data_IF_937351795562
#
_entry.id   IF_937351795562
#
_cell.length_a   1.000
_cell.length_b   1.000
_cell.length_c   1.000
_cell.angle_alpha   90.00
_cell.angle_beta   90.00
_cell.angle_gamma   90.00
#
_symmetry.space_group_name_H-M   'P 1'
#
loop_
_entity.id
_entity.type
_entity.pdbx_description
1 polymer ?
#
# COMPACT_ATOMS: atom_id res chain seq x y z
N UNK A 1 16.23 -18.73 1.48
CA UNK A 1 16.86 -17.42 1.02
C UNK A 1 16.69 -16.45 2.76
N UNK A 2 17.81 -15.79 3.43
CA UNK A 2 17.96 -15.75 4.80
C UNK A 2 17.91 -14.07 4.90
N UNK A 3 17.29 -13.26 4.89
CA UNK A 3 16.80 -11.75 5.28
C UNK A 3 16.39 -11.36 6.55
N UNK A 4 16.83 -10.35 6.79
CA UNK A 4 16.10 -9.26 7.93
C UNK A 4 14.96 -8.68 7.65
N UNK A 5 13.72 -8.55 8.34
CA UNK A 5 12.78 -7.63 8.64
C UNK A 5 12.93 -6.25 9.25
N UNK A 6 12.80 -5.29 8.46
CA UNK A 6 13.35 -3.96 8.91
C UNK A 6 11.57 -3.43 9.07
N UNK A 7 12.04 -2.32 10.17
CA UNK A 7 11.50 -0.70 10.09
C UNK A 7 11.93 0.65 10.34
N UNK A 8 12.33 0.93 8.95
CA UNK A 8 13.24 2.11 9.12
C UNK A 8 14.76 1.45 8.87
N UNK A 9 15.30 1.84 9.87
CA UNK A 9 16.98 1.40 10.34
C UNK A 9 16.68 0.29 11.28
N UNK A 10 15.45 -0.01 12.04
CA UNK A 10 15.80 -1.30 13.29
C UNK A 10 15.32 -2.03 12.50
N UNK A 11 15.69 -3.55 13.09
CA UNK A 11 15.81 -4.63 12.51
C UNK A 11 14.56 -5.27 13.81
N UNK A 12 13.54 -5.51 13.24
CA UNK A 12 12.48 -6.15 14.19
C UNK A 12 12.15 -7.29 13.82
N UNK A 13 12.50 -8.07 12.72
CA UNK A 13 12.37 -9.49 12.92
C UNK A 13 13.38 -10.76 11.80
N UNK A 14 13.65 -11.38 12.01
CA UNK A 14 14.69 -12.51 10.90
C UNK A 14 14.21 -13.57 10.02
N UNK A 15 14.32 -13.48 9.04
CA UNK A 15 14.11 -14.91 8.25
C UNK A 15 15.00 -15.63 7.78
N UNK A 16 14.69 -16.47 8.42
CA UNK A 16 16.13 -17.95 8.65
C UNK A 16 15.80 -19.47 8.13
N UNK A 17 15.87 -19.84 7.91
CA UNK A 17 16.09 -21.38 7.18
C UNK A 17 14.67 -21.43 7.07
N UNK A 18 13.52 -20.81 6.61
CA UNK A 18 12.04 -20.77 6.63
C UNK A 18 11.32 -20.50 8.08
N UNK A 19 12.09 -19.82 8.74
CA UNK A 19 11.58 -19.48 10.04
C UNK A 19 11.90 -18.34 10.42
N UNK A 20 10.23 -17.57 10.99
CA UNK A 20 10.59 -16.19 11.06
C UNK A 20 10.67 -16.28 12.89
N UNK A 21 11.42 -15.41 13.15
CA UNK A 21 11.94 -15.03 14.18
C UNK A 21 11.69 -13.08 14.70
N UNK A 22 10.68 -13.06 15.79
CA UNK A 22 10.57 -11.74 15.94
C UNK A 22 11.17 -11.23 17.06
N UNK A 23 12.11 -9.81 16.65
CA UNK A 23 13.11 -9.04 17.46
C UNK A 23 12.44 -8.37 18.57
N UNK A 24 11.75 -7.38 17.39
CA UNK A 24 10.82 -6.12 18.17
C UNK A 24 8.97 -6.60 17.75
N UNK A 25 8.34 -7.47 18.29
CA UNK A 25 7.10 -7.75 17.77
C UNK A 25 6.24 -6.16 17.59
N UNK A 26 6.33 -5.37 18.57
CA UNK A 26 5.25 -4.70 18.50
C UNK A 26 5.63 -3.18 17.22
N UNK A 27 6.97 -3.72 16.50
CA UNK A 27 7.34 -2.96 15.63
C UNK A 27 7.63 -3.54 13.99
N UNK A 28 7.05 -4.80 14.17
CA UNK A 28 7.14 -5.53 13.15
C UNK A 28 5.56 -5.57 12.36
N UNK A 29 5.33 -5.69 11.26
CA UNK A 29 4.10 -5.89 10.43
C UNK A 29 3.23 -6.77 11.07
N UNK A 30 2.05 -6.27 11.34
CA UNK A 30 1.26 -7.19 11.92
C UNK A 30 0.77 -8.42 12.00
N UNK A 31 0.59 -8.48 10.22
CA UNK A 31 0.47 -9.63 9.58
C UNK A 31 1.50 -10.64 9.83
N UNK A 32 2.51 -10.29 10.28
CA UNK A 32 3.68 -11.90 10.68
C UNK A 32 4.03 -11.56 12.07
N UNK A 33 2.98 -11.27 12.94
CA UNK A 33 2.98 -11.21 14.50
C UNK A 33 2.02 -12.11 14.81
N UNK A 34 0.99 -12.06 13.98
CA UNK A 34 -0.29 -12.73 14.08
C UNK A 34 0.04 -14.20 13.23
N UNK A 35 0.59 -14.16 12.61
CA UNK A 35 0.47 -15.49 11.42
C UNK A 35 1.86 -15.89 10.77
N UNK A 36 2.85 -15.41 11.45
CA UNK A 36 4.45 -15.94 10.96
C UNK A 36 4.60 -16.34 9.53
N UNK A 37 3.53 -16.35 8.68
CA UNK A 37 3.59 -16.07 7.34
C UNK A 37 4.14 -15.13 6.51
N UNK A 38 5.96 -15.65 6.47
CA UNK A 38 5.90 -14.54 5.55
C UNK A 38 6.25 -14.62 4.11
N UNK A 39 6.01 -15.20 3.41
CA UNK A 39 5.57 -15.80 2.06
C UNK A 39 4.59 -14.91 1.17
N UNK A 40 3.52 -15.08 2.60
CA UNK A 40 1.79 -14.48 2.08
C UNK A 40 2.09 -13.11 2.23
N UNK A 41 2.82 -12.57 3.12
CA UNK A 41 3.19 -11.23 3.39
C UNK A 41 3.84 -10.68 2.19
N UNK A 42 4.57 -10.80 1.79
CA UNK A 42 5.55 -10.78 0.26
C UNK A 42 4.46 -10.60 -0.74
N UNK A 43 4.05 -11.76 -0.25
CA UNK A 43 2.75 -11.85 -1.86
C UNK A 43 1.90 -10.34 -1.92
N UNK A 44 1.60 -10.15 -0.25
CA UNK A 44 0.45 -8.79 -0.11
C UNK A 44 0.88 -7.49 -0.65
N UNK A 45 2.07 -8.01 -0.91
CA UNK A 45 2.89 -6.50 -1.19
C UNK A 45 3.24 -6.29 -2.87
N UNK A 46 2.86 -7.65 -3.09
CA UNK A 46 2.76 -7.57 -5.11
C UNK A 46 2.04 -6.65 -5.75
N UNK A 47 2.69 -6.13 -7.08
CA UNK A 47 1.82 -5.51 -7.89
C UNK A 47 0.88 -6.98 -8.55
N UNK A 48 -0.08 -6.67 -8.66
CA UNK A 48 -1.48 -7.21 -9.14
C UNK A 48 -0.84 -8.03 -10.75
N UNK A 49 -0.77 -9.33 -10.77
CA UNK A 49 -0.05 -9.96 -11.69
C UNK A 49 -0.97 -9.34 -13.77
N UNK A 50 -2.30 -9.48 -13.08
CA UNK A 50 -3.57 -9.19 -14.24
C UNK A 50 -3.81 -7.47 -14.50
N UNK A 51 -2.77 -6.98 -13.54
CA UNK A 51 -2.74 -5.33 -14.38
C UNK A 51 -2.56 -5.74 -15.64
N UNK A 52 -2.89 -4.79 -16.18
CA UNK A 52 -2.76 -4.73 -17.77
C UNK A 52 -0.95 -4.22 -18.03
N UNK A 53 -0.37 -3.53 -17.56
CA UNK A 53 0.69 -2.98 -17.75
C UNK A 53 1.64 -3.82 -16.59
N UNK A 54 1.59 -4.63 -15.50
CA UNK A 54 2.81 -5.08 -14.90
C UNK A 54 3.56 -6.33 -15.74
N UNK A 55 3.03 -6.63 -16.66
CA UNK A 55 4.17 -7.18 -17.98
C UNK A 55 5.24 -6.66 -18.40
N UNK A 56 4.80 -5.59 -19.25
CA UNK A 56 5.60 -4.12 -19.37
C UNK A 56 6.54 -3.69 -18.28
N UNK A 57 6.13 -3.40 -17.24
CA UNK A 57 7.16 -2.98 -16.23
C UNK A 57 8.11 -4.02 -16.12
N UNK A 58 7.59 -5.33 -15.68
CA UNK A 58 8.40 -5.86 -15.30
C UNK A 58 9.76 -6.52 -16.29
N UNK A 59 9.43 -6.28 -17.42
CA UNK A 59 10.01 -6.15 -19.26
C UNK A 59 10.83 -5.05 -19.05
N UNK A 60 10.79 -4.16 -18.57
CA UNK A 60 11.30 -2.66 -18.62
C UNK A 60 12.54 -2.63 -17.60
N UNK A 61 12.27 -3.27 -16.73
CA UNK A 61 13.27 -3.28 -15.64
C UNK A 61 14.00 -4.85 -15.72
N UNK A 62 14.13 -5.55 -16.62
CA UNK A 62 14.83 -6.84 -16.94
C UNK A 62 14.60 -7.75 -15.44
N UNK A 63 13.52 -8.20 -15.59
CA UNK A 63 13.12 -9.03 -13.97
C UNK A 63 13.08 -9.81 -15.05
N UNK A 64 13.80 -11.36 -14.56
CA UNK A 64 13.35 -12.82 -15.11
C UNK A 64 12.29 -13.48 -14.40
N UNK A 65 11.82 -13.18 -13.36
CA UNK A 65 11.45 -13.45 -11.81
C UNK A 65 9.95 -13.53 -12.66
N UNK A 66 9.04 -14.42 -13.05
CA UNK A 66 7.83 -14.39 -13.00
C UNK A 66 6.80 -14.31 -11.98
N UNK A 67 7.31 -14.41 -10.84
CA UNK A 67 6.82 -14.47 -9.60
C UNK A 67 6.37 -12.83 -8.71
N UNK A 68 5.59 -13.08 -7.96
CA UNK A 68 5.06 -12.22 -7.28
C UNK A 68 5.95 -11.73 -6.06
N UNK A 69 6.41 -12.41 -5.28
CA UNK A 69 7.85 -12.70 -4.27
C UNK A 69 9.47 -12.24 -5.13
N UNK A 70 9.51 -12.66 -5.97
CA UNK A 70 10.39 -12.10 -6.86
C UNK A 70 10.57 -10.84 -7.53
N UNK A 71 9.50 -10.66 -7.85
CA UNK A 71 9.57 -8.83 -7.96
C UNK A 71 9.55 -8.23 -6.83
N UNK A 72 8.67 -8.57 -5.43
CA UNK A 72 9.13 -7.11 -4.66
C UNK A 72 10.38 -7.76 -3.69
N UNK A 73 11.13 -8.72 -3.88
CA UNK A 73 12.21 -8.93 -3.65
C UNK A 73 13.37 -8.10 -4.34
N UNK A 74 13.35 -7.94 -5.46
CA UNK A 74 13.81 -6.51 -6.47
C UNK A 74 14.15 -5.43 -5.87
N UNK A 75 13.12 -5.17 -5.49
CA UNK A 75 13.12 -3.66 -4.55
C UNK A 75 13.09 -3.53 -3.20
N UNK A 76 13.68 -4.62 -2.66
CA UNK A 76 13.89 -4.94 -1.24
C UNK A 76 11.92 -4.57 -0.38
N UNK A 77 10.68 -5.23 -1.04
CA UNK A 77 10.02 -5.10 -0.80
C UNK A 77 9.46 -3.59 0.23
N UNK A 78 9.85 -2.50 -0.59
CA UNK A 78 9.50 -1.18 -0.28
C UNK A 78 8.23 -0.94 -0.41
N UNK A 79 7.28 -0.50 -0.18
CA UNK A 79 6.41 0.81 -0.47
C UNK A 79 6.12 2.02 -0.29
N UNK A 80 5.56 3.03 -0.38
CA UNK A 80 5.25 4.37 -0.13
C UNK A 80 4.58 4.57 1.05
N UNK A 81 3.85 3.86 1.31
CA UNK A 81 2.93 3.63 2.31
C UNK A 81 3.23 2.99 4.14
N UNK A 82 4.25 2.86 3.87
CA UNK A 82 5.15 2.13 5.28
C UNK A 82 6.87 2.27 5.03
N UNK A 83 7.28 1.63 6.46
CA UNK A 83 8.26 1.88 6.47
C UNK A 83 9.25 0.31 6.60
N UNK A 84 8.20 -0.65 6.43
CA UNK A 84 8.77 -2.37 6.18
C UNK A 84 9.29 -2.42 5.14
N UNK A 85 10.80 -3.26 5.01
CA UNK A 85 11.26 -3.79 4.21
C UNK A 85 12.43 -4.76 4.40
N UNK A 86 12.55 -5.63 3.45
CA UNK A 86 13.89 -6.58 3.60
C UNK A 86 15.43 -6.22 3.32
N UNK A 87 16.22 -6.59 4.06
CA UNK A 87 17.17 -6.51 3.85
C UNK A 87 18.51 -7.98 4.05
N UNK A 88 19.03 -8.61 2.88
CA UNK A 88 19.93 -9.56 3.03
C UNK A 88 21.01 -9.69 4.53
N UNK A 89 20.91 -10.28 5.14
CA UNK A 89 21.68 -10.41 6.80
C UNK A 89 22.97 -9.82 6.59
N UNK A 90 23.89 -9.97 5.36
CA UNK A 90 25.39 -9.31 5.30
C UNK A 90 25.06 -8.16 4.72
N UNK A 91 24.05 -7.07 4.16
CA UNK A 91 24.29 -6.01 3.51
C UNK A 91 24.04 -5.15 4.43
N UNK A 92 24.98 -3.64 4.13
CA UNK A 92 24.85 -2.88 5.03
C UNK A 92 23.85 -1.08 4.44
N UNK A 93 23.02 -2.03 3.72
CA UNK A 93 21.89 -1.14 3.60
C UNK A 93 21.33 -0.54 4.04
N UNK A 94 20.69 0.91 4.67
CA UNK A 94 19.92 1.81 5.07
C UNK A 94 18.52 2.38 4.51
N UNK A 95 17.51 2.53 5.31
CA UNK A 95 16.35 2.89 4.88
C UNK A 95 16.45 4.01 3.63
N UNK A 96 17.35 4.85 3.71
CA UNK A 96 17.62 5.88 2.57
C UNK A 96 18.42 5.45 1.69
N UNK A 97 18.84 4.59 1.49
CA UNK A 97 18.92 3.35 0.33
C UNK A 97 18.18 3.16 -0.34
N UNK A 98 17.14 2.48 0.36
CA UNK A 98 16.46 1.56 -0.55
C UNK A 98 14.97 2.35 -0.58
N UNK A 99 14.09 3.49 -0.23
CA UNK A 99 13.13 4.36 0.47
C UNK A 99 12.79 4.99 -1.51
N UNK A 100 11.99 4.33 -1.74
CA UNK A 100 11.51 5.40 -3.58
C UNK A 100 11.53 7.25 -3.42
N UNK A 101 12.17 7.85 -4.22
CA UNK A 101 12.81 9.36 -3.97
C UNK A 101 12.36 9.50 -5.83
N UNK A 102 12.45 8.57 -6.62
CA UNK A 102 11.53 9.23 -8.09
C UNK A 102 10.41 8.30 -8.87
N UNK A 103 10.13 8.84 -9.99
CA UNK A 103 8.63 7.86 -9.96
C UNK A 103 9.14 7.89 -11.51
N UNK A 104 10.23 7.59 -12.32
CA UNK A 104 10.78 7.02 -13.71
C UNK A 104 10.07 6.23 -14.42
N UNK A 105 9.12 4.89 -13.15
CA UNK A 105 8.37 4.49 -14.21
C UNK A 105 6.81 4.40 -13.95
N UNK A 106 6.47 5.30 -13.42
CA UNK A 106 5.00 5.70 -12.86
C UNK A 106 4.57 6.01 -14.39
N UNK A 107 4.82 6.88 -15.79
CA UNK A 107 3.69 6.64 -16.80
C UNK A 107 3.59 5.71 -17.44
N UNK A 108 4.69 4.47 -17.13
CA UNK A 108 4.93 2.83 -17.95
C UNK A 108 3.82 2.35 -17.22
N UNK A 109 3.45 2.34 -16.00
CA UNK A 109 2.41 1.61 -15.02
C UNK A 109 1.33 1.76 -14.89
N UNK A 110 0.83 3.43 -15.36
CA UNK A 110 -0.52 3.62 -15.69
C UNK A 110 -0.80 3.72 -17.56
N UNK A 111 -0.21 3.73 -18.36
CA UNK A 111 -0.06 3.98 -19.48
C UNK A 111 -0.08 2.65 -20.25
N UNK A 112 0.92 2.05 -20.42
CA UNK A 112 1.62 1.13 -21.07
C UNK A 112 2.05 1.41 -22.64
N UNK A 113 2.14 2.45 -22.50
CA UNK A 113 2.58 2.85 -24.37
C UNK A 113 4.26 2.90 -24.68
N UNK A 114 4.31 3.06 -25.90
CA UNK A 114 5.30 2.23 -26.56
C UNK A 114 6.42 3.04 -25.93
N UNK A 115 6.45 4.63 -25.68
CA UNK A 115 7.17 5.48 -25.67
C UNK A 115 7.64 5.68 -23.83
N UNK A 116 6.61 5.50 -22.89
CA UNK A 116 6.87 5.11 -21.69
C UNK A 116 7.90 4.05 -21.12
N UNK A 117 7.55 3.05 -22.40
CA UNK A 117 8.15 1.25 -22.05
C UNK A 117 9.90 1.60 -22.37
N UNK A 118 9.73 2.38 -23.54
CA UNK A 118 11.25 3.07 -24.08
C UNK A 118 11.93 4.08 -22.99
N UNK A 119 11.53 5.17 -22.40
CA UNK A 119 11.97 5.85 -21.56
C UNK A 119 12.25 5.20 -20.14
N UNK A 120 11.67 4.11 -19.66
CA UNK A 120 11.54 3.63 -18.48
C UNK A 120 12.85 2.46 -18.23
N UNK A 121 13.09 1.49 -19.99
CA UNK A 121 14.00 0.55 -20.39
C UNK A 121 15.45 1.59 -20.58
N UNK A 122 15.38 2.76 -20.77
CA UNK A 122 16.56 2.98 -20.36
C UNK A 122 16.97 4.42 -19.54
N UNK A 123 16.46 3.81 -18.25
CA UNK A 123 16.31 4.30 -17.26
C UNK A 123 17.68 3.62 -16.61
N UNK A 124 18.77 4.58 -15.59
CA UNK A 124 19.51 3.95 -15.03
C UNK A 124 19.33 3.30 -13.34
N UNK A 125 17.69 3.51 -12.87
CA UNK A 125 17.30 3.24 -11.48
C UNK A 125 16.23 1.93 -11.79
N UNK A 126 17.01 0.69 -11.62
CA UNK A 126 15.86 -0.41 -11.14
C UNK A 126 14.77 0.12 -10.23
N UNK A 127 14.69 0.99 -8.97
CA UNK A 127 13.91 1.39 -7.97
C UNK A 127 12.72 2.00 -8.71
N UNK A 128 11.90 1.31 -7.93
CA UNK A 128 10.02 1.93 -8.33
C UNK A 128 9.26 1.80 -7.46
N UNK A 129 8.43 2.34 -6.96
CA UNK A 129 7.26 1.86 -5.80
C UNK A 129 5.82 1.17 -6.77
N UNK A 130 5.92 0.76 -8.29
CA UNK A 130 4.82 0.50 -8.81
C UNK A 130 5.01 -1.31 -8.89
N UNK A 131 6.17 -1.84 -8.33
CA UNK A 131 5.98 -3.57 -8.35
C UNK A 131 5.33 -3.61 -7.12
N UNK A 132 5.44 -2.74 -6.13
CA UNK A 132 4.76 -2.52 -4.06
C UNK A 132 3.27 -2.25 -4.57
N UNK A 133 3.14 -1.21 -5.83
CA UNK A 133 1.70 -1.03 -5.99
C UNK A 133 0.59 -1.76 -5.97
N UNK A 134 -0.13 -2.36 -4.92
CA UNK A 134 -1.11 -3.28 -4.89
C UNK A 134 -2.56 -2.98 -5.65
N UNK A 135 -3.14 -4.10 -6.30
CA UNK A 135 -4.81 -3.49 -7.06
C UNK A 135 -4.53 -3.75 -8.22
N UNK A 136 -5.74 -4.11 -8.81
CA UNK A 136 -6.41 -4.63 -10.01
C UNK A 136 -6.09 -3.44 -11.12
N UNK A 137 -6.38 -2.29 -10.75
CA UNK A 137 -6.28 -1.01 -11.79
C UNK A 137 -4.71 -0.31 -12.16
N UNK A 138 -5.40 0.15 -13.45
CA UNK A 138 -3.62 0.91 -14.26
C UNK A 138 -3.80 2.23 -13.11
N UNK A 139 -2.82 2.36 -12.39
CA UNK A 139 -2.43 3.36 -11.64
C UNK A 139 -0.69 3.24 -11.27
N UNK A 140 -0.54 4.14 -10.79
CA UNK A 140 0.80 4.43 -10.66
C UNK A 140 1.08 6.02 -9.50
N UNK A 141 2.60 5.91 -8.64
CA UNK A 141 2.94 6.85 -8.02
C UNK A 141 3.68 7.83 -8.57
N UNK A 142 3.06 9.39 -8.33
CA UNK A 142 3.39 10.20 -8.85
C UNK A 142 4.56 11.13 -7.76
N UNK A 143 5.39 11.46 -8.03
CA UNK A 143 6.29 12.61 -6.77
C UNK A 143 5.69 13.54 -7.46
N UNK A 144 5.16 14.66 -6.76
CA UNK A 144 4.99 16.13 -7.07
C UNK A 144 5.56 17.25 -5.77
N UNK A 145 6.02 17.92 -6.46
CA UNK A 145 6.86 19.14 -4.68
C UNK A 145 7.17 18.01 -3.44
N UNK A 146 7.79 16.72 -3.43
CA UNK A 146 8.28 16.36 -2.50
C UNK A 146 7.22 15.71 -2.11
N UNK A 147 5.85 15.24 -2.26
CA UNK A 147 4.76 14.23 -1.86
C UNK A 147 3.94 13.68 -3.27
N UNK A 148 3.88 12.27 -2.27
CA UNK A 148 3.82 11.02 -3.17
C UNK A 148 1.85 11.31 -3.19
N UNK A 149 1.53 11.32 -4.64
CA UNK A 149 -0.17 11.40 -5.48
C UNK A 149 -0.01 9.90 -6.07
N UNK A 150 -0.72 8.96 -5.71
CA UNK A 150 -1.12 7.83 -6.40
C UNK A 150 -2.48 8.38 -7.55
N UNK A 151 -2.22 7.77 -9.03
CA UNK A 151 -2.83 8.29 -9.89
C UNK A 151 -3.48 6.44 -10.31
N UNK A 152 -4.87 6.96 -10.65
CA UNK A 152 -5.63 5.85 -10.96
C UNK A 152 -6.03 6.32 -12.08
N UNK A 153 -6.20 5.42 -13.37
CA UNK A 153 -7.08 5.46 -14.30
C UNK A 153 -8.19 4.75 -14.10
N UNK A 154 -9.48 6.23 -14.64
CA UNK A 154 -10.90 5.30 -13.90
C UNK A 154 -11.45 6.16 -15.49
N UNK A 155 -12.95 5.78 -15.36
CA UNK A 155 -13.83 5.71 -15.93
C UNK A 155 -14.58 6.96 -15.95
N UNK A 156 -15.45 7.86 -16.40
CA UNK A 156 -17.02 8.64 -16.02
C UNK A 156 -17.30 8.28 -14.61
N UNK A 157 -17.84 7.46 -14.74
CA UNK A 157 -18.52 6.75 -13.26
C UNK A 157 -17.79 6.25 -12.32
N UNK A 158 -16.93 5.83 -12.11
CA UNK A 158 -15.59 5.29 -11.25
C UNK A 158 -15.07 7.01 -10.96
N UNK A 159 -14.96 7.79 -11.40
CA UNK A 159 -14.18 9.10 -11.17
C UNK A 159 -15.56 9.85 -10.32
N UNK A 160 -17.00 9.94 -11.03
CA UNK A 160 -18.01 10.53 -10.14
C UNK A 160 -18.54 9.88 -8.79
N UNK A 161 -18.69 8.85 -8.60
CA UNK A 161 -18.16 8.17 -7.49
C UNK A 161 -17.47 8.34 -6.47
N UNK A 162 -16.20 8.75 -6.56
CA UNK A 162 -15.14 8.37 -6.09
C UNK A 162 -15.04 9.91 -5.18
N UNK A 163 -14.96 11.21 -6.43
CA UNK A 163 -15.48 12.33 -6.09
C UNK A 163 -16.28 12.70 -5.41
N UNK A 164 -17.62 12.36 -5.61
CA UNK A 164 -19.10 12.57 -4.58
C UNK A 164 -19.23 12.08 -3.68
N UNK A 165 -18.50 10.62 -3.10
CA UNK A 165 -18.12 9.86 -1.90
C UNK A 165 -17.76 10.39 -1.08
N UNK A 166 -16.14 11.43 -1.19
CA UNK A 166 -15.28 12.09 -0.70
C UNK A 166 -15.92 13.35 -0.60
N UNK A 167 -16.33 14.31 -1.49
CA UNK A 167 -17.08 15.51 -1.11
C UNK A 167 -18.35 15.33 -0.36
N UNK A 168 -19.23 14.31 -0.17
CA UNK A 168 -20.14 13.86 0.81
C UNK A 168 -19.15 13.94 2.26
N UNK A 169 -18.64 12.98 1.82
CA UNK A 169 -17.66 12.39 3.56
C UNK A 169 -17.01 13.56 3.87
N UNK A 170 -16.60 14.96 3.53
CA UNK A 170 -15.90 15.90 3.73
C UNK A 170 -16.80 16.83 4.85
N UNK A 171 -18.12 17.24 3.71
CA UNK A 171 -19.55 17.71 4.49
C UNK A 171 -19.77 17.35 5.43
N UNK A 172 -19.84 15.73 5.44
CA UNK A 172 -20.30 15.17 6.98
C UNK A 172 -19.53 15.62 8.09
N UNK A 173 -18.19 16.21 7.83
CA UNK A 173 -17.13 15.74 8.78
C UNK A 173 -16.67 14.89 9.04
N UNK A 174 -15.83 13.83 8.23
CA UNK A 174 -15.63 12.36 8.39
C UNK A 174 -14.04 12.63 7.65
N UNK A 175 -13.02 11.67 8.10
CA UNK A 175 -12.19 11.46 7.88
C UNK A 175 -11.89 10.93 6.23
N UNK A 176 -11.54 11.37 5.37
CA UNK A 176 -11.46 11.10 4.21
C UNK A 176 -9.67 11.43 3.84
N UNK A 177 -9.36 10.13 2.51
CA UNK A 177 -8.13 10.63 2.09
C UNK A 177 -8.48 11.63 0.89
N UNK A 178 -7.29 12.60 0.76
CA UNK A 178 -7.47 13.88 -0.15
C UNK A 178 -7.43 13.24 -1.97
N UNK A 179 -8.58 13.92 -2.68
CA UNK A 179 -8.79 14.14 -3.45
C UNK A 179 -8.69 14.57 -4.74
N UNK A 180 -8.28 14.33 -5.94
CA UNK A 180 -8.22 15.51 -6.92
C UNK A 180 -8.33 14.96 -8.27
N UNK A 181 -9.09 15.32 -9.36
CA UNK A 181 -9.54 14.95 -10.44
C UNK A 181 -8.29 15.20 -11.36
N UNK A 182 -7.81 14.75 -12.55
CA UNK A 182 -7.02 14.28 -13.50
C UNK A 182 -7.73 14.40 -14.88
N UNK A 183 -7.14 14.20 -16.07
CA UNK A 183 -7.88 14.05 -17.29
C UNK A 183 -7.66 12.78 -16.84
N UNK A 184 -8.67 11.95 -16.90
CA UNK A 184 -9.10 10.48 -17.13
C UNK A 184 -8.11 9.59 -15.93
N UNK A 185 -7.68 9.98 -15.02
CA UNK A 185 -7.50 9.88 -13.71
C UNK A 185 -7.55 10.55 -12.51
N UNK A 186 -8.32 9.60 -11.34
CA UNK A 186 -8.15 10.38 -10.23
C UNK A 186 -6.61 10.22 -9.60
N UNK A 187 -6.80 11.22 -8.81
CA UNK A 187 -5.53 11.47 -7.93
C UNK A 187 -5.50 11.44 -6.11
N UNK A 188 -5.07 10.41 -5.78
CA UNK A 188 -5.14 10.74 -4.36
C UNK A 188 -3.95 11.14 -3.70
N UNK A 189 -4.32 11.71 -2.46
CA UNK A 189 -2.76 12.16 -2.03
C UNK A 189 -2.53 10.73 -0.90
N UNK A 190 -0.76 10.67 -0.92
CA UNK A 190 -0.52 9.40 0.49
C UNK A 190 -0.66 10.14 1.20
N UNK A 191 -1.41 9.55 2.22
CA UNK A 191 -1.92 9.78 3.33
C UNK A 191 -1.00 9.81 4.79
N UNK A 192 -0.20 9.20 4.55
CA UNK A 192 1.20 8.32 5.57
C UNK A 192 2.26 9.93 5.50
N UNK A 193 2.34 10.75 5.14
CA UNK A 193 3.11 11.57 4.86
C UNK A 193 4.08 11.31 4.52
N UNK A 194 4.45 10.90 3.55
CA UNK A 194 5.68 9.96 2.96
C UNK A 194 6.32 8.68 4.08
N UNK A 195 5.52 8.03 4.13
CA UNK A 195 5.38 6.85 5.53
C UNK A 195 6.29 7.64 6.82
N UNK A 196 5.91 8.73 7.23
CA UNK A 196 6.12 9.18 8.53
C UNK A 196 4.94 8.67 9.75
N UNK A 197 4.44 7.62 9.16
CA UNK A 197 3.52 6.59 9.74
C UNK A 197 3.52 5.58 8.83
N UNK A 198 3.11 4.29 9.44
CA UNK A 198 2.74 2.93 8.60
C UNK A 198 1.94 2.99 8.59
N UNK A 199 0.94 2.94 7.50
CA UNK A 199 -0.55 2.54 6.91
C UNK A 199 -0.52 0.62 7.10
N UNK A 200 -1.62 0.30 7.85
CA UNK A 200 -1.42 -1.67 7.93
C UNK A 200 -2.65 -2.08 7.43
N UNK A 201 -2.94 -2.45 6.37
CA UNK A 201 -4.59 -2.57 5.77
C UNK A 201 -5.08 -3.66 6.54
N UNK A 202 -6.41 -3.46 6.48
CA UNK A 202 -6.42 -4.64 7.99
C UNK A 202 -6.82 -6.04 7.57
N UNK A 203 -6.51 -6.55 6.03
CA UNK A 203 -6.12 -7.35 6.10
C UNK A 203 -4.91 -7.88 6.98
N UNK A 204 -3.96 -7.08 7.10
CA UNK A 204 -3.06 -7.58 8.26
C UNK A 204 -3.11 -7.80 9.52
N UNK A 205 -4.51 -7.57 9.69
CA UNK A 205 -5.35 -8.29 11.75
C UNK A 205 -6.47 -8.88 11.08
N UNK A 206 -7.03 -8.54 9.93
CA UNK A 206 -8.40 -9.78 10.03
C UNK A 206 -8.19 -10.96 8.79
N UNK A 207 -7.28 -10.72 8.30
CA UNK A 207 -6.82 -11.81 6.95
C UNK A 207 -8.18 -11.20 5.92
N UNK A 208 -8.48 -12.11 5.90
CA UNK A 208 -9.53 -12.49 4.59
C UNK A 208 -11.21 -12.05 5.50
N UNK A 209 -11.04 -11.99 6.43
CA UNK A 209 -12.47 -11.58 7.00
C UNK A 209 -13.21 -10.33 7.26
N UNK A 210 -14.42 -10.06 6.37
CA UNK A 210 -15.32 -9.40 6.19
C UNK A 210 -16.26 -9.09 7.36
N UNK A 211 -16.03 -9.73 8.23
CA UNK A 211 -17.48 -9.75 8.76
C UNK A 211 -17.32 -8.22 10.00
N UNK A 212 -17.78 -6.86 9.62
CA UNK A 212 -18.46 -6.08 10.42
C UNK A 212 -18.25 -6.26 11.93
N UNK A 213 -18.91 -6.86 12.60
CA UNK A 213 -18.65 -7.11 13.79
C UNK A 213 -17.48 -7.90 14.19
N UNK A 214 -16.96 -8.68 13.90
CA UNK A 214 -15.63 -8.83 14.08
C UNK A 214 -14.68 -7.74 14.17
N UNK A 215 -14.57 -6.99 12.92
CA UNK A 215 -14.24 -5.75 12.97
C UNK A 215 -14.23 -5.24 13.59
N UNK A 216 -15.60 -4.86 14.46
CA UNK A 216 -15.35 -3.94 15.62
C UNK A 216 -15.01 -4.61 16.49
N UNK A 217 -15.02 -5.56 16.75
CA UNK A 217 -14.59 -5.68 18.43
C UNK A 217 -13.18 -6.06 18.18
N UNK A 218 -12.38 -6.37 16.94
CA UNK A 218 -10.85 -6.22 16.65
C UNK A 218 -10.17 -5.15 17.50
N UNK A 219 -11.32 -4.12 16.72
CA UNK A 219 -10.34 -2.77 16.05
C UNK A 219 -11.07 -1.84 18.32
N UNK A 220 -11.82 -2.54 18.98
CA UNK A 220 -12.16 -1.95 20.11
C UNK A 220 -10.52 -2.24 20.78
N UNK A 221 -10.18 -3.45 20.51
CA UNK A 221 -8.89 -4.17 21.31
C UNK A 221 -7.58 -3.44 20.64
N UNK A 222 -7.48 -3.05 19.56
CA UNK A 222 -6.30 -2.27 19.45
C UNK A 222 -6.23 -1.03 19.07
N UNK A 223 -7.45 -0.06 19.06
CA UNK A 223 -7.67 1.10 19.02
C UNK A 223 -9.50 1.27 19.06
N UNK A 224 -9.65 1.93 20.72
CA UNK A 224 -11.02 2.30 21.14
C UNK A 224 -11.40 3.57 20.20
N UNK A 225 -10.68 4.44 19.94
CA UNK A 225 -10.70 5.71 19.56
C UNK A 225 -11.05 5.04 17.77
N UNK A 226 -10.50 4.25 17.15
CA UNK A 226 -10.72 4.17 16.13
C UNK A 226 -12.09 3.67 15.48
N UNK A 227 -13.13 3.57 16.13
CA UNK A 227 -13.90 2.73 16.54
C UNK A 227 -15.11 3.80 15.30
N UNK A 228 -15.33 5.12 16.01
CA UNK A 228 -16.03 6.11 15.54
C UNK A 228 -15.60 6.28 14.23
N UNK A 229 -14.70 6.34 13.88
CA UNK A 229 -14.17 6.70 12.37
C UNK A 229 -14.80 5.35 11.52
N UNK A 230 -14.53 3.97 11.90
CA UNK A 230 -15.12 2.70 11.12
C UNK A 230 -16.28 2.65 11.29
N UNK A 231 -17.38 3.11 12.14
CA UNK A 231 -18.84 3.59 11.72
C UNK A 231 -18.98 4.22 10.96
N UNK A 232 -18.45 5.83 10.42
CA UNK A 232 -18.61 6.34 9.73
C UNK A 232 -18.46 5.80 8.54
N UNK A 233 -17.29 5.20 8.51
CA UNK A 233 -16.92 4.86 7.18
C UNK A 233 -17.90 3.73 6.53
N UNK A 234 -18.63 2.55 7.09
CA UNK A 234 -19.63 1.91 7.02
C UNK A 234 -20.89 2.76 6.68
N UNK A 235 -21.55 3.63 7.74
CA UNK A 235 -22.67 4.26 6.85
C UNK A 235 -22.60 5.39 5.85
N UNK A 236 -20.69 5.09 5.41
CA UNK A 236 -20.86 5.70 4.69
C UNK A 236 -21.29 5.21 3.45
N UNK A 237 -20.21 4.00 3.15
CA UNK A 237 -20.82 2.14 2.29
C UNK A 237 -22.42 2.47 1.80
N UNK A 238 -22.88 2.20 3.28
CA UNK A 238 -24.19 1.82 3.14
C UNK A 238 -24.96 3.09 2.26
N UNK A 239 -24.82 3.95 2.17
CA UNK A 239 -25.64 5.80 2.01
C UNK A 239 -25.74 5.41 0.45
N UNK A 240 -24.05 5.24 -0.03
CA UNK A 240 -23.81 5.37 -1.33
C UNK A 240 -23.55 3.70 -2.27
N UNK A 241 -23.98 2.61 -1.50
CA UNK A 241 -24.47 1.35 -1.86
C UNK A 241 -22.89 0.86 -2.48
N UNK A 242 -21.80 1.07 -1.83
CA UNK A 242 -20.41 0.54 -2.23
C UNK A 242 -20.49 -0.53 -1.61
N UNK A 243 -19.71 -1.67 -2.79
CA UNK A 243 -19.87 -3.25 -2.63
C UNK A 243 -18.58 -3.45 -2.04
N UNK A 244 -17.75 -2.52 -2.67
CA UNK A 244 -16.18 -3.07 -2.38
C UNK A 244 -14.98 -2.74 -1.03
N UNK A 245 -16.23 -2.78 -0.56
CA UNK A 245 -15.00 -2.32 0.84
C UNK A 245 -14.53 -3.89 1.66
N UNK A 246 -13.38 -4.69 1.55
CA UNK A 246 -12.68 -5.11 1.62
C UNK A 246 -11.70 -4.89 2.31
N UNK A 247 -10.87 -5.94 2.74
CA UNK A 247 -9.55 -5.63 4.25
C UNK A 247 -8.74 -5.07 3.41
N UNK A 248 -8.54 -4.88 2.05
CA UNK A 248 -7.33 -3.83 1.21
C UNK A 248 -8.13 -2.45 1.54
N UNK A 249 -9.06 -2.21 1.57
CA UNK A 249 -9.42 -1.01 1.18
C UNK A 249 -9.51 -0.34 2.49
N UNK A 250 -9.51 -0.30 3.83
CA UNK A 250 -9.27 0.09 5.01
C UNK A 250 -8.73 -0.61 5.84
N UNK A 251 -8.28 0.58 6.62
CA UNK A 251 -6.57 -0.06 7.72
C UNK A 251 -6.55 1.11 8.71
N UNK A 252 -5.24 0.91 9.34
CA UNK A 252 -4.77 1.40 10.41
C UNK A 252 -3.41 2.33 10.05
N UNK A 253 -3.50 3.27 11.15
CA UNK A 253 -2.17 4.12 11.14
C UNK A 253 -1.73 4.22 12.58
N UNK A 254 -0.17 2.94 12.10
CA UNK A 254 0.44 3.15 13.31
C UNK A 254 2.03 4.18 13.50
N UNK A 255 2.25 3.99 14.94
CA UNK A 255 3.49 5.00 14.53
C UNK A 255 4.70 4.51 14.38
N UNK A 256 5.57 5.13 13.85
CA UNK A 256 6.78 4.19 13.23
C UNK A 256 7.82 3.57 14.23
N UNK A 257 8.48 4.12 15.86
CA UNK A 257 8.81 4.27 16.68
C UNK A 257 8.46 3.28 17.80
N UNK A 258 7.31 3.58 18.19
CA UNK A 258 6.38 2.76 19.15
C UNK A 258 5.40 1.45 19.15
N UNK A 259 4.95 1.61 17.97
CA UNK A 259 4.15 0.58 16.96
C UNK A 259 2.71 0.62 17.13
N UNK A 260 2.55 1.84 18.10
CA UNK A 260 1.02 1.75 18.81
C UNK A 260 0.18 2.86 17.23
N UNK A 261 -1.68 2.19 17.42
CA UNK A 261 -1.95 2.41 16.67
C UNK A 261 -2.43 3.45 16.86
N UNK A 262 -2.76 4.27 16.17
CA UNK A 262 -2.58 5.90 16.31
C UNK A 262 -4.13 6.02 16.10
N UNK A 263 -4.98 5.71 15.02
CA UNK A 263 -5.58 6.47 14.41
C UNK A 263 -6.34 5.11 13.08
N UNK A 264 -7.80 4.98 12.93
CA UNK A 264 -7.82 4.61 11.77
C UNK A 264 -7.53 5.48 10.06
N UNK A 265 -7.21 4.94 9.04
CA UNK A 265 -6.64 5.31 8.02
C UNK A 265 -7.96 6.53 7.50
N UNK A 266 -7.65 7.10 6.94
CA UNK A 266 -8.36 8.39 6.01
C UNK A 266 -9.30 7.24 5.48
N UNK A 267 -11.19 7.60 4.75
CA UNK A 267 -11.59 6.56 4.07
C UNK A 267 -11.06 6.79 2.72
N UNK A 268 -10.42 6.03 1.74
CA UNK A 268 -9.90 6.00 0.43
C UNK A 268 -11.00 4.15 -0.68
N UNK A 269 -10.30 4.74 -1.96
CA UNK A 269 -11.20 4.14 -2.98
C UNK A 269 -12.56 3.45 -2.44
N UNK A 270 -13.27 4.38 -3.22
CA UNK A 270 -15.16 4.28 -3.02
C UNK A 270 -15.29 4.00 -4.62
N UNK A 271 -14.72 3.88 -5.63
CA UNK A 271 -14.76 4.05 -7.40
C UNK A 271 -15.83 3.11 -7.93
N UNK A 272 -16.29 2.27 -6.95
CA UNK A 272 -17.41 0.82 -6.93
C UNK A 272 -18.49 1.37 -6.49
N UNK A 273 -18.86 2.65 -5.86
CA UNK A 273 -20.06 3.23 -5.40
C UNK A 273 -21.12 3.36 -6.19
#
# INVERSE_FOLDING_TARGET
>A
MDFLIMNRDTVVAEWIDNKLNLIKPSLAPMYLELTSNVPKWLETRAIDSHRANSRLLKKALRLTERDDIGSVLSVNAVTITDNYWIKSINSDLCYADVRFDNDYFATLALTGSYDSFNRAAHSKSTKTPELTNIGSFEKCWKLINGEWWMYKKANHDEMFSEFFIYQLGMELGFNMAEYKRGNGVIKTKDFTDNAMVNFEPAFNFMNDCEDYIQTLETLKDLCPNCICDYVKMLFLDTICANPDRHTFNFGILRDIDTGDVLVLAPNFDNNMA
#
